data_IF_921723414699
#
_entry.id   IF_921723414699
#
_cell.length_a   1.000
_cell.length_b   1.000
_cell.length_c   1.000
_cell.angle_alpha   90.00
_cell.angle_beta   90.00
_cell.angle_gamma   90.00
#
_symmetry.space_group_name_H-M   'P 1'
#
loop_
_entity.id
_entity.type
_entity.pdbx_description
1 polymer ?
#
# COMPACT_ATOMS: atom_id res chain seq x y z
N UNK A 1 -15.22 -20.29 31.40
CA UNK A 1 -13.65 -19.80 30.55
C UNK A 1 -14.03 -18.63 30.08
N UNK A 2 -13.81 -17.87 30.26
CA UNK A 2 -14.19 -16.04 29.85
C UNK A 2 -13.31 -16.01 28.51
N UNK A 3 -13.90 -15.38 27.72
CA UNK A 3 -13.22 -14.89 26.31
C UNK A 3 -13.12 -13.74 26.96
N UNK A 4 -11.65 -13.25 27.26
CA UNK A 4 -11.44 -11.92 26.96
C UNK A 4 -11.04 -11.65 25.87
N UNK A 5 -11.95 -10.88 25.19
CA UNK A 5 -11.73 -10.01 23.96
C UNK A 5 -11.13 -8.87 24.37
N UNK A 6 -9.68 -8.10 23.97
CA UNK A 6 -9.50 -6.87 23.84
C UNK A 6 -10.38 -6.09 23.18
N UNK A 7 -10.73 -5.44 24.73
CA UNK A 7 -12.25 -3.82 24.12
C UNK A 7 -11.10 -3.26 23.84
N UNK A 8 -11.56 -2.62 22.88
CA UNK A 8 -10.56 -1.58 21.81
C UNK A 8 -10.83 -0.24 22.85
N UNK A 9 -10.24 0.79 23.33
CA UNK A 9 -10.43 1.86 23.62
C UNK A 9 -11.79 2.24 23.00
N UNK A 10 -12.75 3.12 24.08
CA UNK A 10 -13.87 3.48 23.22
C UNK A 10 -13.36 4.62 22.58
N UNK A 11 -12.87 5.30 22.86
CA UNK A 11 -12.25 6.38 22.52
C UNK A 11 -11.64 6.00 21.35
N UNK A 12 -10.68 5.07 20.50
CA UNK A 12 -10.37 4.74 19.63
C UNK A 12 -11.57 4.47 18.87
N UNK A 13 -12.89 3.92 19.39
CA UNK A 13 -13.77 3.31 18.53
C UNK A 13 -14.96 4.38 18.21
N UNK A 14 -14.81 5.41 18.81
CA UNK A 14 -15.45 7.09 19.09
C UNK A 14 -14.81 7.90 17.74
N UNK A 15 -13.09 7.74 17.88
CA UNK A 15 -12.20 8.61 17.18
C UNK A 15 -12.70 7.59 15.87
N UNK A 16 -12.59 6.93 15.52
CA UNK A 16 -12.72 6.46 13.80
C UNK A 16 -14.20 5.82 13.67
N UNK A 17 -15.01 6.50 14.37
CA UNK A 17 -16.43 6.47 13.78
C UNK A 17 -16.92 7.75 12.43
N UNK A 18 -16.09 8.15 12.28
CA UNK A 18 -15.81 9.27 10.96
C UNK A 18 -15.18 8.88 9.78
N UNK A 19 -15.49 8.89 9.08
CA UNK A 19 -14.95 8.63 7.72
C UNK A 19 -14.04 9.98 7.44
N UNK A 20 -14.04 11.30 7.88
CA UNK A 20 -13.31 12.48 7.65
C UNK A 20 -11.65 11.95 8.52
N UNK A 21 -12.00 11.79 10.05
CA UNK A 21 -11.02 11.30 10.68
C UNK A 21 -10.34 9.80 10.24
N UNK A 22 -10.91 8.97 9.74
CA UNK A 22 -10.13 8.01 9.05
C UNK A 22 -9.20 8.25 7.98
N UNK A 23 -9.49 8.81 6.95
CA UNK A 23 -8.84 9.71 6.06
C UNK A 23 -8.03 10.76 6.46
N UNK A 24 -8.10 11.39 7.54
CA UNK A 24 -7.06 12.54 7.92
C UNK A 24 -5.82 11.44 8.58
N UNK A 25 -6.55 10.35 9.29
CA UNK A 25 -5.51 9.16 9.66
C UNK A 25 -4.28 8.76 8.79
N UNK A 26 -5.02 8.24 7.66
CA UNK A 26 -4.70 7.78 6.09
C UNK A 26 -3.26 8.26 5.75
N UNK A 27 -4.01 9.41 5.69
CA UNK A 27 -2.77 10.76 4.66
C UNK A 27 -1.92 11.38 5.71
N UNK A 28 -2.17 11.23 7.15
CA UNK A 28 -0.72 10.96 8.20
C UNK A 28 0.02 10.09 8.56
N UNK A 29 -0.48 8.64 7.68
CA UNK A 29 -0.01 7.37 8.01
C UNK A 29 1.16 7.50 6.34
N UNK A 30 0.36 8.11 5.61
CA UNK A 30 1.45 7.85 4.54
C UNK A 30 2.60 9.36 4.25
N UNK A 31 2.20 10.09 4.53
CA UNK A 31 3.23 11.38 4.84
C UNK A 31 3.29 11.98 6.16
N UNK A 32 4.30 11.72 7.29
CA UNK A 32 4.05 12.34 8.31
C UNK A 32 4.08 14.13 8.41
N UNK A 33 4.42 14.41 9.19
CA UNK A 33 4.59 16.25 9.18
C UNK A 33 3.67 17.22 8.63
N UNK A 34 2.38 17.11 8.82
CA UNK A 34 1.28 17.69 7.56
C UNK A 34 0.78 18.40 8.77
N UNK A 35 0.81 20.08 7.90
CA UNK A 35 0.03 20.79 8.56
C UNK A 35 -1.81 20.92 8.38
N UNK A 36 -2.35 21.67 9.13
CA UNK A 36 -3.32 21.70 8.88
C UNK A 36 -4.03 22.41 7.75
N UNK A 37 -3.39 23.26 6.83
CA UNK A 37 -3.68 23.98 5.75
C UNK A 37 -3.43 22.80 4.38
N UNK A 38 -2.21 22.31 4.70
CA UNK A 38 -2.31 20.83 4.10
C UNK A 38 -2.95 19.65 3.97
N UNK A 39 -3.58 19.07 5.25
CA UNK A 39 -4.53 18.38 5.27
C UNK A 39 -5.87 19.12 4.62
N UNK A 40 -5.86 20.35 5.33
CA UNK A 40 -7.34 21.05 4.64
C UNK A 40 -7.44 21.00 3.02
N UNK A 41 -6.25 21.34 1.92
CA UNK A 41 -5.99 21.38 1.03
C UNK A 41 -6.77 19.49 0.33
N UNK A 42 -5.67 19.03 0.81
CA UNK A 42 -6.03 17.20 0.35
C UNK A 42 -7.58 17.18 0.24
N UNK A 43 -7.85 16.77 1.38
CA UNK A 43 -9.59 16.61 1.28
C UNK A 43 -10.69 17.07 1.00
N UNK A 44 -10.13 18.85 0.95
CA UNK A 44 -11.30 20.04 0.07
C UNK A 44 -12.08 20.52 1.95
N UNK A 45 -11.29 20.38 2.93
CA UNK A 45 -12.00 20.88 4.32
C UNK A 45 -11.32 21.70 4.81
N UNK A 46 -12.04 22.87 5.64
CA UNK A 46 -11.82 24.02 5.94
C UNK A 46 -11.01 24.00 7.32
N UNK A 47 -10.04 24.54 7.29
CA UNK A 47 -8.93 24.09 8.27
C UNK A 47 -9.06 24.13 9.41
N UNK A 48 -10.04 24.95 9.90
CA UNK A 48 -11.35 24.67 11.10
C UNK A 48 -11.92 23.37 11.53
N UNK A 49 -12.39 22.81 10.55
CA UNK A 49 -12.98 21.71 10.49
C UNK A 49 -12.06 20.71 10.58
N UNK A 50 -10.65 20.37 10.16
CA UNK A 50 -9.13 19.47 10.00
C UNK A 50 -9.03 20.06 11.84
N UNK A 51 -8.75 20.75 12.32
CA UNK A 51 -8.08 21.14 13.70
C UNK A 51 -9.58 20.82 14.73
N UNK A 52 -11.10 20.52 14.31
CA UNK A 52 -11.55 19.51 15.46
C UNK A 52 -11.30 18.34 14.93
N UNK A 53 -11.59 17.56 13.85
CA UNK A 53 -10.98 16.30 13.71
C UNK A 53 -9.70 15.93 14.33
N UNK A 54 -8.57 16.62 13.89
CA UNK A 54 -7.27 16.09 14.56
C UNK A 54 -7.26 16.58 15.90
N UNK A 55 -8.19 17.20 17.10
CA UNK A 55 -8.82 17.31 18.30
C UNK A 55 -8.39 15.38 18.72
N UNK A 56 -9.93 15.64 18.23
CA UNK A 56 -10.53 13.92 18.64
C UNK A 56 -9.67 12.89 18.62
N UNK A 57 -8.58 13.18 17.20
CA UNK A 57 -7.41 11.69 16.89
C UNK A 57 -6.54 12.18 18.11
N UNK A 58 -6.14 13.11 18.37
CA UNK A 58 -5.00 13.12 19.51
C UNK A 58 -5.57 13.02 20.50
N UNK A 59 -6.73 13.48 21.49
CA UNK A 59 -7.51 12.86 22.35
C UNK A 59 -8.07 11.09 22.29
N UNK A 60 -7.57 10.53 21.15
CA UNK A 60 -7.52 9.13 20.95
C UNK A 60 -6.05 8.42 21.41
N UNK A 61 -5.15 9.41 20.86
CA UNK A 61 -3.87 8.92 21.13
C UNK A 61 -3.61 8.36 19.59
N UNK A 62 -4.37 8.83 18.70
CA UNK A 62 -3.98 8.12 17.09
C UNK A 62 -2.99 9.03 16.54
N UNK A 63 -2.96 10.43 16.89
CA UNK A 63 -2.36 11.37 16.11
C UNK A 63 -1.45 12.55 17.22
N UNK A 64 -0.24 12.79 16.89
CA UNK A 64 0.36 13.59 17.51
C UNK A 64 0.82 15.11 16.87
N UNK A 65 0.41 16.04 17.76
CA UNK A 65 1.25 17.59 17.05
C UNK A 65 2.52 17.70 17.62
N UNK A 66 3.73 18.23 16.71
CA UNK A 66 4.61 18.44 17.27
C UNK A 66 5.27 20.04 16.60
N UNK A 67 5.81 20.83 17.24
CA UNK A 67 5.69 22.52 17.25
C UNK A 67 7.15 22.28 16.27
N UNK A 68 6.58 23.34 14.85
CA UNK A 68 7.78 23.21 14.20
C UNK A 68 8.46 24.21 14.80
N UNK A 69 10.21 24.13 14.86
CA UNK A 69 11.46 24.86 15.35
C UNK A 69 10.98 25.95 14.34
N UNK A 70 10.97 27.33 14.48
CA UNK A 70 11.35 28.88 13.28
C UNK A 70 12.51 29.21 14.14
N UNK A 71 13.38 29.75 13.74
CA UNK A 71 14.32 31.15 13.57
C UNK A 71 13.68 32.26 14.08
N UNK A 72 11.98 32.59 13.50
CA UNK A 72 11.60 33.93 12.97
C UNK A 72 10.43 34.02 14.18
N UNK A 73 10.45 35.40 14.84
CA UNK A 73 9.12 35.56 15.38
C UNK A 73 7.52 35.54 14.98
N UNK A 74 6.45 34.27 15.79
CA UNK A 74 5.65 34.43 14.94
C UNK A 74 4.76 32.83 15.82
N UNK A 75 3.59 32.51 15.77
CA UNK A 75 3.68 31.41 16.16
C UNK A 75 3.86 30.01 15.70
N UNK A 76 4.30 29.32 16.48
CA UNK A 76 4.72 27.94 15.89
C UNK A 76 3.71 27.67 15.08
N UNK A 77 3.75 26.68 13.54
CA UNK A 77 2.96 25.40 13.17
C UNK A 77 3.04 24.50 13.60
N UNK A 78 2.08 23.59 14.05
CA UNK A 78 1.94 22.51 14.55
C UNK A 78 1.94 21.79 13.43
N UNK A 79 2.43 20.45 13.60
CA UNK A 79 2.78 19.40 11.98
C UNK A 79 2.66 18.37 13.36
N UNK A 80 1.19 17.72 12.54
CA UNK A 80 1.30 16.17 12.76
C UNK A 80 1.28 15.17 12.68
N UNK A 81 1.20 14.01 13.00
CA UNK A 81 1.91 12.82 12.56
C UNK A 81 0.64 11.81 13.21
N UNK A 82 0.29 11.02 12.43
CA UNK A 82 -0.04 9.61 13.02
C UNK A 82 1.17 9.25 13.98
N UNK A 83 0.22 9.04 15.41
CA UNK A 83 1.03 7.65 16.53
C UNK A 83 1.07 6.47 15.91
N UNK A 84 1.62 5.70 15.72
CA UNK A 84 1.64 4.46 15.53
C UNK A 84 0.79 4.31 17.33
N UNK A 85 -0.24 3.54 17.44
CA UNK A 85 -1.10 3.06 18.09
C UNK A 85 0.33 2.31 19.55
N UNK A 86 0.35 3.14 20.67
CA UNK A 86 1.71 2.53 21.04
C UNK A 86 1.57 1.29 21.38
N UNK A 87 2.49 0.35 21.06
CA UNK A 87 2.50 -1.03 20.91
C UNK A 87 0.39 -1.31 20.49
N UNK A 88 0.37 -1.52 19.47
CA UNK A 88 -0.90 -2.24 19.19
C UNK A 88 0.39 -3.52 18.99
N UNK A 89 0.52 -4.34 19.78
CA UNK A 89 1.46 -5.75 20.01
C UNK A 89 0.48 -6.39 18.78
N UNK A 90 1.31 -6.73 17.86
CA UNK A 90 0.50 -7.50 16.36
C UNK A 90 -0.53 -8.55 17.49
N UNK A 91 -1.86 -8.48 16.79
CA UNK A 91 -2.95 -9.59 17.33
C UNK A 91 -2.48 -10.80 17.33
N UNK A 92 -3.30 -11.58 18.10
CA UNK A 92 -2.68 -13.20 18.48
C UNK A 92 -2.82 -13.76 17.01
N UNK A 93 -3.76 -13.14 16.21
CA UNK A 93 -3.91 -14.22 14.36
C UNK A 93 -2.24 -13.25 14.20
N UNK A 94 -2.62 -12.02 13.81
CA UNK A 94 -1.46 -10.97 12.77
C UNK A 94 -0.16 -12.26 13.54
N UNK A 95 0.27 -12.35 15.09
CA UNK A 95 1.79 -13.05 15.06
C UNK A 95 1.09 -14.77 14.34
N UNK A 96 0.00 -15.45 14.29
CA UNK A 96 -0.06 -16.56 14.13
C UNK A 96 0.41 -16.71 12.50
N UNK A 97 -0.39 -15.84 11.64
CA UNK A 97 0.27 -15.53 10.54
C UNK A 97 1.20 -14.89 10.13
N UNK A 98 2.01 -14.22 10.78
CA UNK A 98 3.35 -14.10 10.35
C UNK A 98 4.12 -15.48 10.62
N UNK A 99 4.07 -15.83 11.70
CA UNK A 99 5.24 -17.16 12.09
C UNK A 99 5.07 -18.02 10.73
N UNK A 100 3.43 -18.48 10.54
CA UNK A 100 3.22 -19.38 9.52
C UNK A 100 3.49 -19.01 8.23
N UNK A 101 3.98 -17.36 7.84
CA UNK A 101 3.99 -17.53 6.72
C UNK A 101 6.17 -16.84 6.84
N UNK A 102 6.90 -16.99 7.85
CA UNK A 102 7.98 -16.94 8.15
C UNK A 102 8.25 -18.21 7.93
N UNK A 103 7.39 -19.26 8.39
CA UNK A 103 7.82 -21.12 8.14
C UNK A 103 8.03 -21.04 6.52
N UNK A 104 7.09 -20.81 5.90
CA UNK A 104 6.37 -21.15 4.58
C UNK A 104 7.44 -20.71 3.91
N UNK A 105 8.33 -19.47 4.43
CA UNK A 105 8.53 -18.63 3.23
C UNK A 105 10.42 -19.37 3.69
N UNK A 106 11.13 -19.82 4.89
CA UNK A 106 12.06 -20.29 5.05
C UNK A 106 12.02 -21.78 4.52
N UNK A 107 11.04 -22.55 4.30
CA UNK A 107 11.09 -23.91 3.65
C UNK A 107 10.75 -23.70 1.92
N UNK A 108 10.44 -22.70 1.60
CA UNK A 108 10.68 -22.31 0.24
C UNK A 108 12.02 -21.83 -0.09
N UNK A 109 12.91 -21.19 0.66
CA UNK A 109 14.63 -21.53 0.69
C UNK A 109 15.35 -22.32 0.83
N UNK A 110 14.66 -23.42 1.48
CA UNK A 110 15.77 -24.54 1.69
C UNK A 110 15.44 -25.83 0.74
N UNK A 111 14.43 -25.73 0.26
CA UNK A 111 13.82 -27.18 -0.61
C UNK A 111 13.81 -26.45 -1.87
N UNK A 112 13.84 -24.96 -2.75
CA UNK A 112 14.01 -24.91 -3.88
C UNK A 112 15.50 -24.72 -4.04
N UNK A 113 15.69 -24.95 -5.20
CA UNK A 113 16.79 -24.33 -6.37
C UNK A 113 16.65 -22.51 -6.45
N UNK A 114 15.77 -21.90 -6.73
CA UNK A 114 15.48 -20.54 -6.90
C UNK A 114 13.94 -20.36 -6.46
N UNK A 115 14.49 -19.81 -5.25
CA UNK A 115 13.05 -19.49 -4.19
C UNK A 115 12.54 -18.65 -5.14
N UNK A 116 13.02 -17.39 -5.65
CA UNK A 116 12.76 -16.06 -6.16
C UNK A 116 11.66 -16.11 -7.28
N UNK A 117 12.26 -17.55 -8.21
CA UNK A 117 11.65 -17.67 -9.43
C UNK A 117 10.18 -18.50 -9.25
N UNK A 118 10.37 -19.52 -7.89
CA UNK A 118 8.84 -19.91 -7.38
C UNK A 118 7.83 -19.63 -6.96
N UNK A 119 8.42 -18.23 -6.04
CA UNK A 119 7.85 -17.35 -5.29
C UNK A 119 7.03 -16.52 -6.33
N UNK A 120 7.91 -16.11 -7.33
CA UNK A 120 7.34 -14.95 -8.48
C UNK A 120 6.19 -15.74 -9.14
N UNK A 121 6.32 -16.82 -9.99
CA UNK A 121 5.13 -17.65 -10.18
C UNK A 121 3.81 -18.23 -9.71
N UNK A 122 4.04 -18.26 -7.97
CA UNK A 122 3.36 -18.07 -7.20
C UNK A 122 2.37 -17.27 -6.89
N UNK A 123 3.13 -15.87 -6.97
CA UNK A 123 2.44 -14.76 -6.99
C UNK A 123 1.83 -14.25 -7.82
N UNK A 124 1.88 -14.53 -9.68
CA UNK A 124 1.43 -14.20 -10.84
C UNK A 124 0.44 -15.06 -11.27
N UNK A 125 0.27 -16.82 -10.57
CA UNK A 125 -0.68 -17.13 -10.51
C UNK A 125 -2.00 -16.41 -9.62
N UNK A 126 -1.78 -16.06 -8.74
CA UNK A 126 -2.68 -15.47 -7.48
C UNK A 126 -3.02 -14.09 -8.28
N UNK A 127 -1.77 -13.49 -8.61
CA UNK A 127 -2.06 -12.19 -9.49
C UNK A 127 -3.44 -12.15 -10.30
N UNK A 128 -3.90 -13.09 -11.24
CA UNK A 128 -4.82 -13.37 -11.71
C UNK A 128 -6.04 -13.64 -11.28
N UNK A 129 -5.94 -13.50 -9.83
CA UNK A 129 -7.27 -14.03 -9.04
C UNK A 129 -7.82 -12.47 -8.57
N UNK A 130 -6.63 -11.81 -8.04
CA UNK A 130 -7.20 -10.67 -7.13
C UNK A 130 -7.30 -9.15 -8.02
N UNK A 131 -8.04 -9.55 -9.31
CA UNK A 131 -8.63 -8.72 -10.47
C UNK A 131 -9.76 -9.06 -10.79
N UNK A 132 -10.77 -8.06 -11.12
CA UNK A 132 -11.73 -9.17 -12.44
C UNK A 132 -11.37 -8.99 -13.57
N UNK A 133 -11.44 -10.10 -14.32
CA UNK A 133 -11.13 -10.02 -15.92
C UNK A 133 -12.39 -9.05 -16.67
N UNK A 134 -11.42 -8.63 -17.56
CA UNK A 134 -12.57 -7.59 -18.40
C UNK A 134 -13.91 -8.59 -18.93
N UNK A 135 -14.47 -7.19 -19.24
CA UNK A 135 -15.77 -8.25 -20.01
C UNK A 135 -15.31 -8.68 -21.60
N UNK A 136 -15.98 -9.81 -22.07
CA UNK A 136 -15.43 -10.18 -23.77
C UNK A 136 -15.23 -9.03 -24.16
N UNK A 137 -14.32 -8.24 -25.10
CA UNK A 137 -14.73 -7.28 -26.23
C UNK A 137 -14.46 -5.83 -25.52
N UNK A 138 -14.18 -6.12 -24.32
CA UNK A 138 -13.92 -4.67 -23.05
C UNK A 138 -12.30 -4.28 -23.49
N UNK A 139 -12.37 -3.35 -23.82
CA UNK A 139 -11.14 -2.61 -24.30
C UNK A 139 -10.95 -1.45 -22.78
N UNK A 140 -9.94 -2.22 -21.97
CA UNK A 140 -10.01 -1.66 -21.12
C UNK A 140 -8.45 -0.88 -21.41
N UNK A 141 -8.35 0.75 -21.22
CA UNK A 141 -7.37 1.76 -20.93
C UNK A 141 -6.17 1.44 -20.37
N UNK A 142 -5.29 1.33 -21.00
CA UNK A 142 -3.95 1.70 -19.60
C UNK A 142 -4.08 2.47 -18.44
N UNK A 143 -4.72 3.45 -18.31
CA UNK A 143 -4.67 4.07 -17.18
C UNK A 143 -6.13 4.07 -16.39
N UNK A 144 -7.38 2.57 -16.75
CA UNK A 144 -8.11 2.30 -16.06
C UNK A 144 -7.81 1.18 -15.39
N UNK A 145 -6.84 -0.04 -16.28
CA UNK A 145 -5.54 -1.30 -15.39
C UNK A 145 -5.01 -0.91 -13.95
N UNK A 146 -4.10 0.41 -14.76
CA UNK A 146 -3.41 0.96 -13.57
C UNK A 146 -4.10 1.24 -12.55
N UNK A 147 -5.54 2.41 -12.56
CA UNK A 147 -6.20 2.32 -11.72
C UNK A 147 -7.32 0.96 -10.61
N UNK A 148 -7.31 0.34 -11.56
CA UNK A 148 -7.59 -0.89 -10.98
C UNK A 148 -6.33 -1.58 -9.85
N UNK A 149 -5.29 -2.17 -10.73
CA UNK A 149 -4.27 -2.09 -10.07
C UNK A 149 -4.04 -1.48 -8.64
N UNK A 150 -3.82 -0.06 -8.73
CA UNK A 150 -3.98 0.66 -7.69
C UNK A 150 -5.19 0.53 -6.40
N UNK A 151 -6.09 -0.03 -6.26
CA UNK A 151 -7.35 -0.12 -5.99
C UNK A 151 -6.64 -1.33 -5.24
N UNK A 152 -6.43 -2.18 -5.67
CA UNK A 152 -6.17 -3.87 -5.01
C UNK A 152 -4.93 -3.52 -4.26
N UNK A 153 -3.96 -2.91 -4.66
CA UNK A 153 -2.74 -2.83 -4.32
C UNK A 153 -3.08 -1.61 -3.18
N UNK A 154 -4.25 -1.09 -3.06
CA UNK A 154 -4.59 -0.09 -1.89
C UNK A 154 -5.56 -0.91 -0.59
N UNK A 155 -6.03 -1.75 -1.00
CA UNK A 155 -6.65 -3.03 -0.33
C UNK A 155 -5.97 -3.69 0.56
N UNK A 156 -4.57 -4.13 0.15
CA UNK A 156 -4.08 -5.26 0.11
C UNK A 156 -2.71 -3.94 1.29
N UNK A 157 -3.14 -3.07 1.09
CA UNK A 157 -2.00 -1.87 2.50
C UNK A 157 -0.60 -1.63 2.22
N UNK A 158 -0.51 -1.96 0.72
CA UNK A 158 0.78 -0.79 -0.12
C UNK A 158 0.74 0.27 0.01
N UNK A 159 -0.37 1.46 -0.13
CA UNK A 159 -0.38 2.41 0.01
C UNK A 159 0.84 3.07 -1.49
N UNK A 160 0.15 2.30 -3.03
CA UNK A 160 0.60 2.93 -3.85
C UNK A 160 0.32 3.81 -4.62
N UNK A 161 1.52 4.71 -5.00
CA UNK A 161 0.91 5.72 -6.00
C UNK A 161 1.56 5.05 -7.44
N UNK A 162 0.77 5.66 -8.42
CA UNK A 162 1.36 5.63 -10.18
C UNK A 162 1.94 6.35 -10.52
N UNK A 163 3.09 6.54 -11.26
CA UNK A 163 4.18 7.53 -11.77
C UNK A 163 3.69 7.55 -13.58
N UNK A 164 3.02 7.89 -13.88
CA UNK A 164 2.84 7.87 -15.36
C UNK A 164 3.64 9.30 -16.33
N UNK A 165 4.66 9.82 -15.24
CA UNK A 165 5.18 10.73 -16.08
C UNK A 165 6.16 10.45 -17.60
N UNK A 166 6.63 9.19 -17.44
CA UNK A 166 6.83 8.62 -18.65
C UNK A 166 5.95 7.64 -19.04
N UNK A 167 5.05 7.79 -20.02
CA UNK A 167 4.10 6.76 -20.26
C UNK A 167 4.19 5.68 -21.12
N UNK A 168 5.72 5.30 -21.56
CA UNK A 168 6.29 4.21 -22.12
C UNK A 168 7.07 3.36 -20.69
N UNK A 169 7.56 3.72 -19.74
CA UNK A 169 8.12 3.68 -18.50
C UNK A 169 7.17 3.86 -16.99
N UNK A 170 6.16 3.68 -16.64
CA UNK A 170 4.81 3.87 -15.62
C UNK A 170 5.80 3.22 -14.74
N UNK A 171 5.47 3.61 -13.33
CA UNK A 171 6.09 3.19 -12.30
C UNK A 171 5.03 3.07 -11.34
N UNK A 172 5.09 1.83 -10.45
CA UNK A 172 4.69 1.76 -8.75
C UNK A 172 5.02 1.69 -7.74
N UNK A 173 5.13 2.83 -7.41
CA UNK A 173 5.57 3.33 -5.93
C UNK A 173 4.90 3.47 -4.74
N UNK A 174 5.13 2.31 -4.36
CA UNK A 174 4.75 1.13 -3.06
C UNK A 174 5.06 1.93 -1.69
N UNK A 175 4.21 2.97 -1.05
CA UNK A 175 4.96 3.50 0.14
C UNK A 175 4.74 2.79 1.37
N UNK A 176 4.05 1.67 1.54
CA UNK A 176 4.28 0.92 2.63
C UNK A 176 4.18 -0.75 2.01
N UNK A 177 5.40 -1.58 2.68
CA UNK A 177 4.81 -2.67 2.73
C UNK A 177 4.17 -3.52 4.37
N UNK A 178 3.02 -4.30 3.72
CA UNK A 178 2.42 -4.91 4.92
C UNK A 178 3.06 -6.25 5.35
N UNK A 179 4.06 -6.55 4.57
CA UNK A 179 4.68 -7.48 5.43
C UNK A 179 5.93 -6.96 6.03
N UNK A 180 6.30 -5.90 5.76
CA UNK A 180 7.50 -5.63 7.01
C UNK A 180 8.06 -6.35 7.05
N UNK A 181 8.69 -6.87 8.32
CA UNK A 181 9.87 -7.28 9.09
C UNK A 181 9.89 -8.97 8.20
N UNK A 182 8.98 -9.07 7.62
CA UNK A 182 8.92 -10.52 7.27
C UNK A 182 9.44 -10.18 5.63
N UNK A 183 9.62 -9.30 4.87
CA UNK A 183 9.91 -9.17 4.04
C UNK A 183 11.56 -8.25 3.83
N UNK A 184 12.00 -8.61 4.77
CA UNK A 184 13.56 -8.08 5.31
C UNK A 184 14.30 -9.23 5.76
N UNK A 185 13.21 -10.37 6.62
CA UNK A 185 14.25 -11.63 6.38
C UNK A 185 14.05 -12.26 4.81
N UNK A 186 12.92 -12.18 4.66
CA UNK A 186 12.61 -13.40 3.49
C UNK A 186 12.71 -12.36 1.99
N UNK A 187 13.46 -11.55 1.56
CA UNK A 187 13.50 -10.38 0.64
C UNK A 187 13.22 -10.98 -0.53
N UNK A 188 14.03 -12.17 -0.91
CA UNK A 188 14.29 -12.91 -2.49
C UNK A 188 12.43 -13.38 -2.58
N UNK A 189 12.10 -14.26 -1.65
CA UNK A 189 10.55 -14.88 -1.67
C UNK A 189 9.71 -13.94 -1.47
N UNK A 190 9.36 -12.55 -0.76
CA UNK A 190 8.38 -11.86 -0.72
C UNK A 190 8.37 -10.79 -1.49
N UNK A 191 9.10 -10.28 -2.01
CA UNK A 191 9.37 -9.51 -3.13
C UNK A 191 9.12 -9.78 -4.45
N UNK A 192 9.60 -11.26 -4.85
CA UNK A 192 9.18 -12.14 -5.81
C UNK A 192 7.96 -12.22 -5.71
N UNK A 193 7.17 -12.69 -5.40
CA UNK A 193 5.23 -12.62 -4.89
C UNK A 193 4.93 -11.61 -4.87
N UNK A 194 5.48 -10.19 -4.52
CA UNK A 194 4.40 -9.22 -5.17
C UNK A 194 5.04 -8.62 -6.93
N UNK A 195 6.02 -8.97 -6.96
CA UNK A 195 6.67 -8.88 -8.68
C UNK A 195 5.51 -9.93 -9.73
N UNK A 196 5.08 -10.90 -8.84
CA UNK A 196 4.22 -11.99 -9.49
C UNK A 196 3.04 -11.23 -9.77
N UNK A 197 2.44 -10.72 -8.30
CA UNK A 197 1.37 -10.39 -7.86
C UNK A 197 1.18 -9.10 -9.49
N UNK A 198 1.86 -8.19 -9.33
CA UNK A 198 2.06 -7.31 -10.60
C UNK A 198 1.58 -7.57 -11.41
N UNK A 199 2.55 -8.89 -12.21
CA UNK A 199 2.61 -9.44 -13.56
C UNK A 199 0.92 -9.63 -13.98
N UNK A 200 0.83 -11.14 -13.02
CA UNK A 200 -0.44 -12.09 -13.02
C UNK A 200 -1.60 -11.02 -13.03
N UNK A 201 -1.48 -9.85 -12.06
CA UNK A 201 -2.68 -8.92 -12.00
C UNK A 201 -2.84 -8.00 -13.40
N UNK A 202 -1.95 -7.66 -14.07
CA UNK A 202 -1.69 -6.64 -15.15
C UNK A 202 -1.81 -7.63 -16.08
N UNK A 203 -1.53 -8.95 -16.25
CA UNK A 203 -2.06 -9.58 -17.79
C UNK A 203 -3.20 -10.19 -17.39
N UNK A 204 -4.20 -10.13 -16.47
CA UNK A 204 -5.61 -10.58 -16.44
C UNK A 204 -6.30 -9.36 -16.33
N UNK A 205 -5.97 -7.96 -16.70
CA UNK A 205 -6.62 -7.35 -16.99
C UNK A 205 -6.50 -6.76 -18.58
N UNK A 206 -5.57 -7.78 -19.24
CA UNK A 206 -5.52 -7.82 -20.92
C UNK A 206 -5.05 -6.45 -21.34
N UNK A 207 -4.20 -5.64 -20.66
CA UNK A 207 -3.39 -4.38 -20.95
C UNK A 207 -1.71 -4.30 -21.65
N UNK A 208 -1.44 -3.80 -22.80
CA UNK A 208 -0.49 -3.63 -22.98
C UNK A 208 1.13 -3.28 -22.38
N UNK A 209 0.74 -3.90 -20.66
CA UNK A 209 1.61 -2.97 -19.74
C UNK A 209 2.49 -4.35 -18.84
N UNK A 210 3.39 -4.21 -18.58
CA UNK A 210 3.91 -5.56 -17.76
C UNK A 210 5.00 -5.45 -17.04
N UNK A 211 5.06 -5.73 -15.62
CA UNK A 211 5.82 -5.61 -14.76
C UNK A 211 7.34 -6.15 -15.01
N UNK A 212 8.25 -5.43 -15.09
CA UNK A 212 9.99 -5.73 -15.20
C UNK A 212 10.28 -5.90 -13.93
N UNK A 213 10.68 -5.26 -13.22
CA UNK A 213 11.42 -5.00 -11.99
C UNK A 213 10.71 -4.70 -10.92
N UNK A 214 10.86 -5.27 -9.85
CA UNK A 214 10.65 -4.59 -8.03
C UNK A 214 11.76 -4.19 -7.55
N UNK A 215 12.04 -3.08 -7.17
CA UNK A 215 13.10 -2.73 -6.53
C UNK A 215 12.84 -2.22 -5.33
N UNK A 216 12.86 -2.71 -4.53
CA UNK A 216 12.84 -2.97 -2.88
C UNK A 216 13.58 -2.13 -2.48
N UNK A 217 13.29 -1.40 -1.12
CA UNK A 217 13.63 -0.47 -0.34
C UNK A 217 14.57 0.70 -1.25
N UNK A 218 13.71 0.78 -2.78
CA UNK A 218 14.50 2.16 -3.19
C UNK A 218 14.68 3.46 -2.36
N UNK A 219 14.09 3.73 -1.14
CA UNK A 219 13.95 4.77 0.08
C UNK A 219 14.21 3.48 1.21
N UNK A 220 14.14 3.85 2.41
CA UNK A 220 13.97 3.04 3.93
C UNK A 220 12.64 2.71 3.48
N UNK A 221 11.85 3.07 2.79
CA UNK A 221 10.17 3.06 3.09
C UNK A 221 9.54 2.73 2.34
N UNK A 222 10.00 2.93 0.85
CA UNK A 222 9.34 2.71 -0.32
C UNK A 222 10.08 1.80 -1.09
N UNK A 223 9.04 0.95 -1.70
CA UNK A 223 9.96 -0.15 -3.12
C UNK A 223 9.04 0.59 -4.34
N UNK A 224 10.16 -0.01 -5.30
CA UNK A 224 9.24 0.79 -6.90
C UNK A 224 9.29 -0.43 -7.43
N UNK A 225 8.10 -0.45 -8.21
CA UNK A 225 8.17 -1.68 -9.48
C UNK A 225 8.04 -0.83 -10.74
N UNK A 226 9.01 -0.85 -11.92
CA UNK A 226 9.38 -0.90 -12.75
C UNK A 226 8.50 -1.44 -14.07
N UNK A 227 7.46 -0.76 -14.49
CA UNK A 227 6.43 -1.31 -15.59
C UNK A 227 7.23 -0.73 -16.74
N UNK A 228 6.77 -1.90 -17.61
CA UNK A 228 6.92 -1.48 -19.53
C UNK A 228 5.81 -1.34 -20.25
N UNK A 229 4.85 -0.32 -21.16
CA UNK A 229 4.36 -0.23 -21.97
C UNK A 229 4.80 -0.80 -23.42
N UNK A 230 3.57 -2.06 -23.82
CA UNK A 230 4.41 -2.39 -25.32
C UNK A 230 3.84 -1.17 -26.20
N UNK A 231 4.76 -1.00 -27.67
CA UNK A 231 4.49 0.06 -28.31
C UNK A 231 3.26 -0.14 -28.89
N UNK A 232 2.64 1.06 -29.07
CA UNK A 232 0.77 0.70 -29.23
C UNK A 232 0.41 -0.08 -30.59
N UNK A 233 1.63 -0.16 -32.20
CA UNK A 233 1.70 -0.50 -32.71
C UNK A 233 1.68 -2.59 -32.44
N UNK A 234 1.95 -2.95 -31.68
CA UNK A 234 1.92 -4.33 -31.33
C UNK A 234 0.36 -4.89 -31.20
N UNK A 235 -0.38 -4.56 -32.46
CA UNK A 235 -1.48 -5.60 -32.13
C UNK A 235 -1.62 -6.69 -32.49
N UNK A 236 -2.27 -7.45 -30.92
CA UNK A 236 -2.11 -9.43 -31.14
C UNK A 236 -2.79 -9.84 -33.04
N UNK A 237 -1.42 -10.45 -33.26
CA UNK A 237 -1.76 -11.18 -34.80
C UNK A 237 -3.44 -11.74 -34.24
N UNK A 238 -4.18 -11.92 -35.34
CA UNK A 238 -5.25 -12.42 -35.29
C UNK A 238 -5.29 -13.99 -35.22
N UNK A 239 -5.88 -14.79 -34.35
CA UNK A 239 -5.56 -16.12 -34.23
C UNK A 239 -6.62 -16.56 -35.09
N UNK A 240 -5.95 -16.97 -36.84
CA UNK A 240 -6.41 -17.91 -37.65
C UNK A 240 -6.33 -19.62 -36.95
N UNK A 241 -7.29 -19.78 -36.36
CA UNK A 241 -7.89 -21.35 -36.45
C UNK A 241 -9.34 -21.35 -36.02
#
# INVERSE_FOLDING_TARGET
MTSDGAATDPLVHRALASQVRVRLLQHLRGEPDLDVVGLGQRLGLHVNTVRSHLAVLEQAGLVASVKEARDRPGRPRLRYRATAPASAEPSRDERAYRFLAGILASYLDATTTDSAAAAQDAGEAWGHTIVDRPAPFARVGADDALGSLRRVMDEFGFAPEIDTTDPHAPRVVLHRCPFGDLAREHQDVVCSVHLGLLRGALDELGVPVHAETLVPWATPRTCVAHLRAAPADAAPEPFLR
#
